data_IF_987799422506
#
_entry.id   IF_987799422506
#
_cell.length_a   1.000
_cell.length_b   1.000
_cell.length_c   1.000
_cell.angle_alpha   90.00
_cell.angle_beta   90.00
_cell.angle_gamma   90.00
#
_symmetry.space_group_name_H-M   'P 1'
#
loop_
_entity.id
_entity.type
_entity.pdbx_description
1 polymer ?
#
# COMPACT_ATOMS: atom_id res chain seq x y z
N UNK A 1 6.30 -14.21 -16.15
CA UNK A 1 5.88 -12.98 -15.71
C UNK A 1 6.03 -12.45 -14.64
N UNK A 2 6.53 -10.99 -14.82
CA UNK A 2 7.05 -10.41 -13.78
C UNK A 2 6.19 -10.14 -12.58
N UNK A 3 6.34 -10.34 -11.42
CA UNK A 3 5.00 -9.91 -10.04
C UNK A 3 5.54 -8.65 -9.60
N UNK A 4 5.21 -7.32 -9.75
CA UNK A 4 5.43 -6.12 -8.83
C UNK A 4 4.13 -5.66 -7.91
N UNK A 5 4.46 -5.13 -6.56
CA UNK A 5 3.66 -4.84 -6.06
C UNK A 5 4.25 -3.31 -5.51
N UNK A 6 3.54 -1.93 -5.83
CA UNK A 6 3.39 -0.83 -5.34
C UNK A 6 2.85 -0.54 -4.60
N UNK A 7 3.40 0.20 -3.07
CA UNK A 7 2.31 0.37 -2.31
C UNK A 7 2.95 2.39 -1.76
N UNK A 8 1.63 3.12 -2.32
CA UNK A 8 2.02 4.24 -1.69
C UNK A 8 0.75 4.75 -0.36
N UNK A 9 1.63 5.26 0.12
CA UNK A 9 1.00 5.84 1.78
C UNK A 9 1.40 7.74 2.26
N UNK A 10 1.09 7.68 2.80
CA UNK A 10 0.90 9.44 3.84
C UNK A 10 0.07 9.86 4.28
N UNK A 11 -0.37 10.61 4.59
CA UNK A 11 -1.47 11.64 5.48
C UNK A 11 -1.87 13.18 4.26
N UNK A 12 -1.20 13.27 3.37
CA UNK A 12 -1.45 14.61 2.05
C UNK A 12 -1.24 13.94 0.88
N UNK A 13 -1.77 12.52 1.02
CA UNK A 13 -1.84 11.88 -0.79
C UNK A 13 -3.04 13.00 -1.26
N UNK A 14 -2.62 13.17 -2.60
CA UNK A 14 -3.44 13.78 -3.74
C UNK A 14 -4.11 12.97 -4.35
N UNK A 15 -5.45 12.32 -3.59
CA UNK A 15 -6.17 11.09 -3.96
C UNK A 15 -6.79 11.38 -5.48
N UNK A 16 -7.23 12.22 -5.80
CA UNK A 16 -8.09 13.45 -6.78
C UNK A 16 -7.35 12.86 -7.92
N UNK A 17 -6.30 13.34 -8.09
CA UNK A 17 -4.55 12.83 -9.04
C UNK A 17 -4.05 11.59 -9.37
N UNK A 18 -4.71 10.83 -8.04
CA UNK A 18 -3.80 9.42 -7.90
C UNK A 18 -5.08 8.54 -8.64
N UNK A 19 -6.13 8.78 -8.05
CA UNK A 19 -7.43 8.10 -8.87
C UNK A 19 -7.57 8.46 -10.20
N UNK A 20 -7.81 9.67 -10.93
CA UNK A 20 -7.24 9.94 -12.62
C UNK A 20 -6.25 9.18 -13.24
N UNK A 21 -4.88 9.37 -12.05
CA UNK A 21 -3.79 8.66 -12.97
C UNK A 21 -4.10 6.67 -13.05
N UNK A 22 -4.58 6.53 -11.71
CA UNK A 22 -4.58 4.66 -12.22
C UNK A 22 -5.95 5.07 -13.43
N UNK A 23 -6.75 5.48 -13.35
CA UNK A 23 -7.85 5.91 -14.40
C UNK A 23 -7.45 5.75 -15.31
N UNK A 24 -6.55 6.53 -15.87
CA UNK A 24 -6.29 6.97 -17.20
C UNK A 24 -5.01 5.79 -17.87
N UNK A 25 -4.29 5.71 -16.95
CA UNK A 25 -2.99 4.57 -17.50
C UNK A 25 -3.31 3.19 -16.98
N UNK A 26 -4.02 2.60 -16.26
CA UNK A 26 -3.99 1.59 -15.26
C UNK A 26 -5.63 0.13 -15.78
N UNK A 27 -6.69 1.22 -15.42
CA UNK A 27 -7.86 0.86 -15.53
C UNK A 27 -8.39 -0.42 -16.26
N UNK A 28 -7.75 0.04 -17.54
CA UNK A 28 -7.85 -0.71 -19.11
C UNK A 28 -7.20 -1.80 -18.89
N UNK A 29 -6.67 -1.89 -17.89
CA UNK A 29 -5.72 -3.42 -17.72
C UNK A 29 -5.96 -4.30 -16.78
N UNK A 30 -7.06 -3.37 -15.58
CA UNK A 30 -7.60 -4.87 -14.42
C UNK A 30 -7.84 -5.86 -14.85
N UNK A 31 -7.14 -6.95 -13.79
CA UNK A 31 -7.50 -8.11 -13.95
C UNK A 31 -8.71 -8.78 -13.89
N UNK A 32 -9.52 -9.25 -14.92
CA UNK A 32 -10.91 -10.20 -14.69
C UNK A 32 -10.96 -10.35 -13.09
N UNK A 33 -12.20 -10.15 -13.11
CA UNK A 33 -13.00 -10.48 -11.69
C UNK A 33 -14.24 -11.51 -11.78
N UNK A 34 -14.21 -12.84 -11.23
CA UNK A 34 -15.63 -13.48 -11.66
C UNK A 34 -16.65 -12.98 -10.36
N UNK A 35 -17.91 -12.65 -10.81
CA UNK A 35 -18.83 -12.04 -10.33
C UNK A 35 -20.12 -13.09 -10.54
N UNK A 36 -20.72 -13.75 -9.60
CA UNK A 36 -22.01 -14.46 -9.58
C UNK A 36 -21.42 -15.86 -10.75
N UNK A 37 -20.04 -16.42 -10.67
CA UNK A 37 -20.25 -17.41 -11.75
C UNK A 37 -20.05 -16.81 -13.09
N UNK A 38 -20.17 -15.32 -13.10
CA UNK A 38 -19.87 -14.70 -14.91
C UNK A 38 -18.20 -14.11 -14.67
N UNK A 39 -17.81 -14.28 -15.68
CA UNK A 39 -16.39 -13.32 -15.48
C UNK A 39 -17.35 -11.78 -16.29
N UNK A 40 -16.59 -10.92 -15.30
CA UNK A 40 -17.25 -9.64 -15.86
C UNK A 40 -16.53 -9.04 -17.05
N UNK A 41 -17.16 -9.17 -17.91
CA UNK A 41 -16.89 -8.94 -19.40
C UNK A 41 -16.65 -7.23 -19.27
N UNK A 42 -16.45 -6.92 -18.52
CA UNK A 42 -15.73 -5.12 -18.99
C UNK A 42 -14.58 -4.80 -18.71
N UNK A 43 -14.60 -5.04 -19.70
CA UNK A 43 -12.98 -3.94 -21.39
C UNK A 43 -11.56 -5.02 -21.16
N UNK A 44 -11.80 -6.37 -22.06
CA UNK A 44 -10.52 -6.47 -22.91
C UNK A 44 -9.47 -6.04 -22.90
N UNK A 45 -8.34 -6.82 -23.01
CA UNK A 45 -6.78 -7.52 -23.13
C UNK A 45 -5.87 -7.62 -22.17
N UNK A 46 -6.41 -8.60 -21.78
CA UNK A 46 -4.67 -9.43 -21.67
C UNK A 46 -4.13 -9.25 -22.87
N UNK A 47 -3.28 -8.11 -23.00
CA UNK A 47 -2.33 -8.18 -24.10
C UNK A 47 -1.15 -8.91 -24.17
N UNK A 48 -1.19 -9.71 -25.65
CA UNK A 48 -0.15 -10.57 -25.50
C UNK A 48 1.11 -10.37 -25.52
N UNK A 49 1.14 -9.28 -25.31
CA UNK A 49 2.64 -8.06 -24.88
C UNK A 49 2.97 -7.70 -23.35
N UNK A 50 1.58 -8.09 -22.38
CA UNK A 50 1.74 -7.92 -20.79
C UNK A 50 2.53 -9.16 -20.42
N UNK A 51 3.70 -8.39 -19.66
CA UNK A 51 4.67 -9.57 -19.04
C UNK A 51 5.04 -9.32 -17.50
N UNK A 52 3.95 -8.18 -17.36
CA UNK A 52 3.95 -7.75 -15.70
C UNK A 52 2.52 -7.81 -15.42
N UNK A 53 2.45 -8.60 -13.91
CA UNK A 53 1.41 -8.69 -13.15
C UNK A 53 1.62 -7.76 -11.82
N UNK A 54 1.20 -6.54 -12.12
CA UNK A 54 1.13 -5.37 -11.15
C UNK A 54 0.28 -5.51 -9.86
N UNK A 55 0.52 -5.20 -8.86
CA UNK A 55 -0.61 -4.81 -7.95
C UNK A 55 -0.19 -3.59 -7.23
N UNK A 56 -0.71 -2.69 -7.12
CA UNK A 56 -1.12 -1.33 -6.69
C UNK A 56 -2.02 -1.15 -5.51
N UNK A 57 -1.66 -0.63 -4.49
CA UNK A 57 -2.46 -0.17 -3.23
C UNK A 57 -1.83 0.89 -2.99
N UNK A 58 -3.12 2.06 -2.75
CA UNK A 58 -3.08 3.30 -2.27
C UNK A 58 -3.63 2.98 -0.60
N UNK A 59 -2.81 3.76 0.46
CA UNK A 59 -3.63 3.52 1.66
C UNK A 59 -4.34 4.35 1.99
N UNK A 60 -5.81 4.55 1.00
CA UNK A 60 -7.07 5.22 1.34
C UNK A 60 -8.08 4.80 1.98
N UNK A 61 -8.20 5.54 3.38
CA UNK A 61 -9.79 5.62 4.49
C UNK A 61 -10.56 6.47 3.42
N UNK A 62 -11.00 5.43 2.59
CA UNK A 62 -12.78 5.83 1.90
C UNK A 62 -13.88 4.90 2.12
N UNK A 63 -14.18 4.78 3.36
CA UNK A 63 -15.78 4.10 3.78
C UNK A 63 -16.45 4.52 2.97
N UNK A 64 -16.94 4.08 1.59
CA UNK A 64 -17.66 4.10 0.85
C UNK A 64 -17.66 2.71 -0.08
N UNK A 65 -18.51 1.44 0.42
CA UNK A 65 -18.63 0.76 0.00
C UNK A 65 -17.46 -0.25 -0.99
N UNK A 66 -16.84 -1.47 -0.37
CA UNK A 66 -15.95 -2.11 -0.98
C UNK A 66 -15.01 -1.77 -2.62
N UNK A 67 -14.26 -0.57 -1.89
CA UNK A 67 -13.18 0.04 -2.84
C UNK A 67 -11.84 -0.40 -1.89
N UNK A 68 -11.69 -1.58 -2.30
CA UNK A 68 -10.15 -1.75 -1.44
C UNK A 68 -9.25 -1.57 -2.81
N UNK A 69 -8.10 -0.35 -2.80
CA UNK A 69 -7.79 0.02 -3.28
C UNK A 69 -6.47 -0.41 -4.30
N UNK A 70 -6.13 -2.30 -3.42
CA UNK A 70 -5.66 -3.19 -4.33
C UNK A 70 -6.23 -3.89 -4.93
N UNK A 71 -5.47 -3.57 -6.41
CA UNK A 71 -6.41 -4.17 -7.55
C UNK A 71 -4.83 -4.45 -8.51
N UNK A 72 -5.26 -5.61 -9.42
CA UNK A 72 -3.95 -6.45 -10.02
C UNK A 72 -4.64 -6.11 -11.58
N UNK A 73 -2.96 -5.37 -12.36
CA UNK A 73 -3.00 -5.18 -13.52
C UNK A 73 -2.50 -6.18 -14.44
N UNK A 74 -2.33 -6.54 -15.51
CA UNK A 74 -1.41 -6.82 -16.66
C UNK A 74 -1.20 -6.20 -17.76
N UNK A 75 -0.13 -5.54 -17.58
CA UNK A 75 0.85 -4.44 -18.13
C UNK A 75 2.22 -4.88 -18.48
N UNK A 76 2.66 -3.99 -19.75
CA UNK A 76 3.90 -4.10 -20.19
C UNK A 76 5.04 -3.28 -19.41
N UNK A 77 6.18 -3.06 -19.47
CA UNK A 77 7.34 -2.81 -18.77
C UNK A 77 7.18 -1.24 -19.39
N UNK A 78 6.85 -1.01 -20.54
CA UNK A 78 6.95 0.66 -21.20
C UNK A 78 5.41 1.07 -20.28
N UNK A 79 4.35 -0.01 -19.97
CA UNK A 79 2.91 1.09 -19.34
C UNK A 79 3.66 1.10 -18.24
N UNK A 80 4.08 0.82 -17.15
CA UNK A 80 4.82 -0.09 -15.86
C UNK A 80 5.77 2.02 -15.77
N UNK A 81 6.50 1.65 -17.08
CA UNK A 81 7.52 3.01 -16.62
C UNK A 81 6.76 4.48 -16.87
N UNK A 82 6.04 4.07 -17.29
CA UNK A 82 4.96 5.76 -17.80
C UNK A 82 4.05 5.82 -16.80
N UNK A 83 3.57 5.20 -15.75
CA UNK A 83 2.69 4.93 -14.89
C UNK A 83 3.31 5.24 -13.33
N UNK A 84 5.19 4.78 -13.22
CA UNK A 84 5.48 5.27 -12.11
C UNK A 84 6.62 6.61 -12.58
N UNK A 85 6.74 6.90 -13.86
CA UNK A 85 7.56 8.47 -14.02
C UNK A 85 6.09 9.69 -13.72
N UNK A 86 5.11 9.59 -13.94
CA UNK A 86 3.54 10.27 -13.78
C UNK A 86 3.90 9.89 -11.72
N UNK A 87 3.29 8.82 -11.40
CA UNK A 87 3.16 8.73 -9.80
C UNK A 87 4.28 9.51 -9.15
N UNK A 88 5.40 9.54 -9.34
CA UNK A 88 6.56 10.20 -9.04
C UNK A 88 6.70 12.08 -8.54
N UNK A 89 5.94 12.35 -9.29
CA UNK A 89 5.19 14.01 -9.15
C UNK A 89 4.20 14.13 -8.49
N UNK A 90 3.27 13.11 -8.20
CA UNK A 90 2.28 13.31 -6.70
C UNK A 90 3.19 12.96 -5.28
N UNK A 91 2.35 13.76 -4.39
CA UNK A 91 2.73 13.63 -2.86
C UNK A 91 2.02 12.50 -2.42
N UNK A 92 3.78 11.73 -1.70
CA UNK A 92 3.16 10.45 -1.20
C UNK A 92 4.55 10.16 -0.82
N UNK A 93 4.75 8.82 -0.15
CA UNK A 93 5.46 7.73 -0.42
C UNK A 93 5.24 6.48 -1.12
N UNK A 94 5.92 6.69 -2.50
CA UNK A 94 5.71 5.48 -3.01
C UNK A 94 6.67 4.74 -3.48
N UNK A 95 6.32 3.17 -2.74
CA UNK A 95 7.67 2.07 -2.67
C UNK A 95 7.31 0.84 -2.95
N UNK A 96 8.43 -0.08 -3.88
CA UNK A 96 8.21 -1.19 -4.28
C UNK A 96 8.12 -1.79 -3.52
N UNK A 97 7.49 -2.95 -2.99
CA UNK A 97 7.13 -3.97 -2.27
C UNK A 97 7.33 -5.49 -2.51
N UNK A 98 7.90 -6.33 -1.73
CA UNK A 98 7.70 -8.08 -2.30
C UNK A 98 6.16 -8.24 -2.38
N UNK A 99 5.61 -8.66 -3.41
CA UNK A 99 4.33 -9.23 -2.95
C UNK A 99 4.25 -10.19 -2.46
N UNK A 100 3.04 -10.67 -1.50
CA UNK A 100 2.64 -11.31 -0.86
C UNK A 100 3.47 -11.49 0.81
N UNK A 101 3.99 -10.14 0.72
CA UNK A 101 4.80 -9.80 2.04
C UNK A 101 4.06 -9.04 3.38
N UNK A 102 2.71 -8.89 2.89
CA UNK A 102 1.72 -7.76 4.16
C UNK A 102 1.92 -9.16 5.80
N UNK A 103 1.65 -8.19 6.16
CA UNK A 103 1.89 -8.67 7.47
C UNK A 103 0.56 -7.55 8.45
N UNK A 104 0.63 -8.00 9.79
CA UNK A 104 -0.20 -7.57 10.61
C UNK A 104 0.52 -7.23 11.96
N UNK A 105 0.74 -6.18 12.34
CA UNK A 105 1.05 -5.66 14.06
C UNK A 105 -0.31 -5.35 14.67
N UNK A 106 0.16 -6.15 15.84
CA UNK A 106 -0.70 -5.94 16.98
C UNK A 106 -0.30 -5.67 18.24
N UNK A 107 -0.44 -4.85 18.59
CA UNK A 107 0.43 -4.08 19.97
C UNK A 107 -0.88 -4.08 20.95
N UNK A 108 -0.08 -3.66 22.63
CA UNK A 108 -0.67 -3.14 23.79
C UNK A 108 -0.07 -2.23 24.32
N UNK A 109 -0.54 -1.00 24.38
CA UNK A 109 0.05 -0.12 25.11
C UNK A 109 -0.83 0.76 26.27
N UNK A 110 -0.36 0.79 28.02
CA UNK A 110 -1.54 1.13 28.80
C UNK A 110 -2.94 1.40 28.43
N UNK A 111 -2.95 -0.29 27.71
CA UNK A 111 -4.85 -0.99 27.29
C UNK A 111 -5.40 -0.57 26.41
N UNK A 112 -4.50 0.10 25.27
CA UNK A 112 -5.07 1.03 23.95
C UNK A 112 -4.29 -0.39 23.00
N UNK A 113 -4.87 -0.65 22.20
CA UNK A 113 -4.60 -1.41 21.22
C UNK A 113 -4.26 -0.96 20.20
N UNK A 114 -3.25 -1.42 19.23
CA UNK A 114 -2.75 -0.97 18.17
C UNK A 114 -2.60 -1.46 16.97
N UNK A 115 -2.74 -1.90 16.01
CA UNK A 115 -3.16 -2.45 14.30
C UNK A 115 -2.10 -1.80 13.71
N UNK A 116 -1.62 -2.46 12.90
CA UNK A 116 -0.63 -1.87 11.96
C UNK A 116 -0.44 -2.93 10.79
N UNK A 117 0.01 -2.20 9.43
CA UNK A 117 0.15 -3.00 8.32
C UNK A 117 1.88 -3.10 8.68
N UNK A 118 2.31 -4.42 7.96
CA UNK A 118 3.73 -4.74 7.42
C UNK A 118 3.84 -4.83 6.47
N UNK A 119 4.62 -4.00 5.37
CA UNK A 119 5.16 -4.25 4.13
C UNK A 119 6.96 -4.36 4.16
N UNK A 120 7.27 -5.40 3.25
CA UNK A 120 8.65 -5.70 2.93
C UNK A 120 9.36 -4.83 1.66
N UNK A 121 10.25 -4.19 1.73
CA UNK A 121 11.01 -3.43 0.05
C UNK A 121 11.09 -4.58 -0.85
N UNK A 122 11.20 -4.41 -1.71
CA UNK A 122 11.36 -5.20 -2.95
C UNK A 122 12.96 -6.32 -2.97
N UNK A 123 13.45 -5.41 -1.92
CA UNK A 123 15.39 -5.91 -2.06
C UNK A 123 15.42 -6.91 -0.69
N UNK A 124 14.26 -7.09 -0.26
CA UNK A 124 14.07 -7.73 1.54
C UNK A 124 15.27 -7.33 2.54
N UNK A 125 15.43 -6.09 2.68
CA UNK A 125 16.20 -5.45 3.19
C UNK A 125 15.53 -4.53 4.05
N UNK A 126 14.58 -3.62 3.79
CA UNK A 126 13.68 -3.09 4.83
C UNK A 126 12.09 -3.49 4.99
N UNK A 127 11.54 -3.77 6.30
CA UNK A 127 10.52 -4.01 6.95
C UNK A 127 9.79 -2.43 7.17
N UNK A 128 8.72 -2.28 6.33
CA UNK A 128 8.20 -0.74 7.37
C UNK A 128 6.73 -1.63 7.58
N UNK A 129 6.80 -0.77 8.80
CA UNK A 129 5.63 -0.53 9.49
C UNK A 129 4.68 0.55 9.97
N UNK A 130 3.46 0.59 9.41
CA UNK A 130 2.50 1.39 9.56
C UNK A 130 1.35 1.21 10.57
N UNK A 131 1.02 2.26 11.32
CA UNK A 131 -0.09 2.33 12.18
C UNK A 131 -1.57 2.32 11.20
N UNK A 132 -2.55 1.29 11.63
CA UNK A 132 -4.04 1.66 11.21
C UNK A 132 -4.38 2.57 11.63
N UNK A 133 -5.23 2.90 11.00
CA UNK A 133 -5.65 4.20 11.21
C UNK A 133 -7.30 3.60 12.19
N UNK A 134 -7.00 2.30 12.56
CA UNK A 134 -8.06 1.93 13.27
C UNK A 134 -7.76 2.03 15.07
N UNK A 135 -7.02 2.06 15.37
CA UNK A 135 -6.25 2.29 17.14
C UNK A 135 -7.67 2.99 17.42
N UNK A 136 -7.99 2.82 18.40
CA UNK A 136 -9.30 3.65 19.70
C UNK A 136 -9.13 4.82 19.28
N UNK A 137 -10.11 5.50 19.93
CA UNK A 137 -10.44 6.52 19.37
C UNK A 137 -9.77 8.09 19.55
N UNK A 138 -9.04 8.08 20.60
CA UNK A 138 -8.05 9.20 21.04
C UNK A 138 -7.09 9.73 19.37
N UNK A 139 -6.87 8.41 18.82
CA UNK A 139 -6.09 9.01 17.63
C UNK A 139 -6.55 8.66 16.29
N UNK A 140 -7.75 8.07 16.70
CA UNK A 140 -8.61 8.02 15.52
C UNK A 140 -8.97 8.98 14.18
N UNK A 141 -8.18 9.01 13.63
CA UNK A 141 -8.53 10.47 12.30
C UNK A 141 -7.39 12.34 13.04
N UNK A 142 -6.29 11.48 13.41
CA UNK A 142 -5.33 12.33 14.21
C UNK A 142 -3.77 12.23 13.83
N UNK A 143 -4.04 10.66 12.90
CA UNK A 143 -2.36 10.23 12.23
C UNK A 143 -1.93 11.48 11.26
N UNK A 144 -2.81 12.23 10.50
CA UNK A 144 -2.61 13.87 10.14
C UNK A 144 -1.52 14.48 11.32
N UNK A 145 -2.25 14.64 12.20
CA UNK A 145 -1.20 15.76 13.27
C UNK A 145 0.22 14.95 13.51
N UNK A 146 0.50 13.75 13.45
CA UNK A 146 1.49 13.11 13.64
C UNK A 146 2.37 13.81 12.64
N UNK A 147 3.48 14.34 12.85
CA UNK A 147 4.99 14.74 11.62
C UNK A 147 4.80 13.37 10.54
N UNK A 148 5.04 13.63 9.42
CA UNK A 148 5.17 12.92 8.55
C UNK A 148 6.50 11.79 9.06
N UNK A 149 7.42 11.95 8.94
CA UNK A 149 8.92 11.38 9.30
C UNK A 149 8.16 10.10 10.55
N UNK A 150 7.51 10.77 11.32
CA UNK A 150 6.78 9.24 12.72
C UNK A 150 5.66 8.99 12.54
N UNK A 151 4.76 9.16 10.97
CA UNK A 151 3.75 8.77 10.58
C UNK A 151 4.17 6.55 10.42
N UNK A 152 5.58 6.21 10.07
CA UNK A 152 5.71 5.17 9.94
C UNK A 152 7.57 5.26 10.74
N UNK A 153 7.54 3.71 10.47
CA UNK A 153 8.78 3.37 11.00
C UNK A 153 9.43 2.19 9.42
N UNK A 154 10.72 2.52 9.47
CA UNK A 154 11.68 1.78 8.96
C UNK A 154 12.51 0.42 9.70
N UNK A 155 12.47 -0.47 9.56
CA UNK A 155 13.10 -1.75 10.13
C UNK A 155 13.94 -2.41 9.23
N UNK A 156 15.46 -2.45 9.38
CA UNK A 156 16.64 -3.77 9.14
C UNK A 156 15.48 -4.91 9.04
N UNK A 157 15.53 -5.78 8.10
CA UNK A 157 14.83 -7.23 8.19
C UNK A 157 16.26 -8.13 8.61
N UNK A 158 17.22 -7.70 9.03
CA UNK A 158 18.65 -8.30 9.94
C UNK A 158 18.48 -8.38 11.11
N UNK A 159 17.27 -7.38 11.71
CA UNK A 159 17.10 -7.12 13.17
C UNK A 159 15.84 -8.61 13.72
N UNK A 160 16.47 -9.04 14.73
CA UNK A 160 15.47 -9.92 15.67
C UNK A 160 14.27 -9.55 15.74
N UNK A 161 13.21 -10.26 16.25
CA UNK A 161 11.88 -10.21 15.73
C UNK A 161 11.62 -9.14 17.17
N UNK A 162 12.08 -9.26 18.49
CA UNK A 162 12.10 -9.02 19.36
C UNK A 162 12.69 -7.56 19.50
N UNK A 163 13.95 -7.24 18.92
CA UNK A 163 14.14 -5.85 18.35
C UNK A 163 13.15 -5.29 17.79
N UNK A 164 12.54 -5.62 17.08
CA UNK A 164 11.78 -4.81 15.69
C UNK A 164 10.16 -4.83 16.79
N UNK A 165 10.18 -5.46 17.84
CA UNK A 165 8.84 -5.01 18.75
C UNK A 165 9.16 -4.09 19.60
N UNK A 166 10.45 -4.22 19.96
CA UNK A 166 11.00 -3.17 20.78
C UNK A 166 11.31 -1.74 20.46
N UNK A 167 11.52 -1.97 19.00
CA UNK A 167 11.89 -0.62 18.27
C UNK A 167 10.10 0.37 17.98
N UNK A 168 9.28 -0.90 17.60
CA UNK A 168 7.70 -0.46 17.21
C UNK A 168 6.87 -0.07 18.33
N UNK A 169 7.81 -0.66 19.63
CA UNK A 169 6.68 0.30 20.63
C UNK A 169 7.35 1.27 21.35
N UNK A 170 8.58 1.51 20.87
CA UNK A 170 9.20 2.61 21.30
C UNK A 170 8.99 3.87 20.69
N UNK A 171 8.61 3.31 18.83
CA UNK A 171 8.03 3.92 17.92
C UNK A 171 6.30 4.71 18.31
N UNK A 172 5.86 3.90 18.70
CA UNK A 172 4.07 3.75 18.98
C UNK A 172 4.25 4.70 20.33
N UNK A 173 5.18 4.73 21.42
CA UNK A 173 5.17 5.83 22.79
C UNK A 173 5.24 7.33 21.97
N UNK A 174 5.84 7.39 20.81
CA UNK A 174 6.26 8.41 20.52
C UNK A 174 5.18 9.52 19.62
N UNK A 175 4.62 9.05 19.58
CA UNK A 175 3.01 8.85 18.21
C UNK A 175 1.97 8.97 19.34
#
# INVERSE_FOLDING_TARGET
MKDYFLFTFGCNLDHSNIEYLVKERLESFVRPIMVNNNWTDQNRKIRKDSNIHFTYDVNDKKHKGNLYYIKDYYISEEQLFGFEYSLRKLKGNHIWCRPNTQGHINMKIEEIEYTGHIYVTINNDIEIRLLDREVPNSLRGQIHLVPEKDQWIELPRSLTEEEKDKRTLNWMKKV
#
